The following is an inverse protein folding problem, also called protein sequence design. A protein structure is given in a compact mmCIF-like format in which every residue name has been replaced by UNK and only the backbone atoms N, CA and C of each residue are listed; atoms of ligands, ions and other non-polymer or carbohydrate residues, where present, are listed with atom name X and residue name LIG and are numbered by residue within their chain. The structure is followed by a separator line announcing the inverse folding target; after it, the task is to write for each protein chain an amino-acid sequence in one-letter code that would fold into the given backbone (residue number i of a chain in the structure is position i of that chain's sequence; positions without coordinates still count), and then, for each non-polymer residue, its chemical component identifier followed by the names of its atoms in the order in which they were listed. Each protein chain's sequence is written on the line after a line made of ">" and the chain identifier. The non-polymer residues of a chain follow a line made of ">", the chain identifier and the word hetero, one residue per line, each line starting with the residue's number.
data_IF_880252405910
#
_entry.id   IF_880252405910
#
_cell.length_a   1.000
_cell.length_b   1.000
_cell.length_c   1.000
_cell.angle_alpha   90.00
_cell.angle_beta   90.00
_cell.angle_gamma   90.00
#
_symmetry.space_group_name_H-M   'P 1'
#
loop_
_entity.id
_entity.type
_entity.pdbx_description
1 polymer ?
#
# COMPACT_ATOMS: atom_id res chain seq x y z
N UNK A 1 -26.97 -5.62 -3.17
CA UNK A 1 -25.66 -5.86 -2.29
C UNK A 1 -24.50 -5.87 -2.99
N UNK A 2 -24.55 -6.01 -4.05
CA UNK A 2 -23.10 -6.23 -4.84
C UNK A 2 -21.81 -5.02 -4.45
N UNK A 3 -22.57 -4.08 -4.71
CA UNK A 3 -21.88 -2.72 -4.83
C UNK A 3 -21.09 -2.74 -3.54
N UNK A 4 -22.05 -2.61 -2.61
CA UNK A 4 -21.53 -2.50 -0.94
C UNK A 4 -20.11 -2.91 -0.73
N UNK A 5 -20.59 -4.97 -1.04
CA UNK A 5 -19.45 -5.62 -0.94
C UNK A 5 -17.99 -5.16 -1.55
N UNK A 6 -17.75 -5.02 -3.03
CA UNK A 6 -17.06 -4.63 -3.74
C UNK A 6 -16.06 -3.16 -2.98
N UNK A 7 -17.35 -1.99 -2.87
CA UNK A 7 -16.47 -1.04 -2.11
C UNK A 7 -16.22 -1.31 -0.81
N UNK A 8 -16.27 -2.73 0.09
CA UNK A 8 -15.83 -2.98 1.17
C UNK A 8 -14.27 -3.26 1.30
N UNK A 9 -14.68 -4.24 -0.18
CA UNK A 9 -12.87 -4.58 -0.56
C UNK A 9 -12.03 -3.76 -1.17
N UNK A 10 -12.42 -2.90 -1.78
CA UNK A 10 -11.60 -1.55 -2.33
C UNK A 10 -11.20 -0.96 -0.55
N UNK A 11 -11.90 -0.99 0.34
CA UNK A 11 -11.72 -0.25 1.56
C UNK A 11 -10.31 -0.99 1.99
N UNK A 12 -10.92 -1.81 2.48
CA UNK A 12 -9.90 -2.89 3.05
C UNK A 12 -8.22 -3.33 1.94
N UNK A 13 -8.47 -3.04 0.46
CA UNK A 13 -7.07 -3.20 0.07
C UNK A 13 -6.78 -1.65 0.07
N UNK A 14 -7.31 -1.07 0.22
CA UNK A 14 -6.32 0.38 0.71
C UNK A 14 -5.83 0.45 1.88
N UNK A 15 -6.72 -0.07 3.15
CA UNK A 15 -6.15 -0.51 4.47
C UNK A 15 -4.44 -0.79 4.37
N UNK A 16 -5.49 -2.19 3.27
CA UNK A 16 -3.88 -3.60 4.00
C UNK A 16 -2.62 -2.64 2.74
N UNK A 17 -2.91 -1.42 1.75
CA UNK A 17 -2.12 -1.06 1.09
C UNK A 17 -1.11 -0.40 1.45
N UNK A 18 -1.65 0.55 2.32
CA UNK A 18 -1.26 1.42 3.83
C UNK A 18 -0.55 1.30 4.31
N UNK A 19 -0.76 -0.03 5.18
CA UNK A 19 -0.01 -0.44 6.27
C UNK A 19 0.77 -1.38 5.75
N UNK A 20 0.69 -1.59 4.53
CA UNK A 20 2.02 -2.31 3.93
C UNK A 20 3.20 -1.17 3.44
N UNK A 21 2.77 -0.52 2.83
CA UNK A 21 3.28 0.85 2.78
C UNK A 21 4.16 1.28 3.62
N UNK A 22 3.50 1.82 5.00
CA UNK A 22 4.10 2.26 6.19
C UNK A 22 5.33 1.17 6.45
N UNK A 23 5.15 -0.17 6.26
CA UNK A 23 6.13 -0.91 7.00
C UNK A 23 7.32 -0.57 5.93
N UNK A 24 6.94 -0.91 4.85
CA UNK A 24 7.94 -0.92 3.43
C UNK A 24 8.73 0.35 3.54
N UNK A 25 7.77 1.57 3.75
CA UNK A 25 8.67 3.00 4.05
C UNK A 25 9.50 2.56 5.24
N UNK A 26 9.10 2.22 6.54
CA UNK A 26 9.81 2.24 7.69
C UNK A 26 11.14 1.58 7.61
N UNK A 27 10.87 0.39 7.03
CA UNK A 27 11.95 -0.81 6.81
C UNK A 27 13.31 -0.09 6.07
N UNK A 28 12.68 0.92 5.09
CA UNK A 28 13.57 1.08 3.80
C UNK A 28 14.31 2.25 4.75
N UNK A 29 13.68 3.17 5.45
CA UNK A 29 14.15 4.18 6.41
C UNK A 29 15.35 4.15 7.80
N UNK A 30 15.14 2.71 8.22
CA UNK A 30 15.88 1.64 8.84
C UNK A 30 16.76 1.88 8.70
N UNK A 31 17.29 0.81 7.02
CA UNK A 31 17.89 0.79 6.30
C UNK A 31 18.97 1.94 6.18
N UNK A 32 18.40 2.57 5.38
CA UNK A 32 18.86 3.50 5.04
C UNK A 32 19.64 4.34 6.05
N UNK A 33 19.16 4.54 7.04
CA UNK A 33 19.60 5.35 8.54
C UNK A 33 21.45 4.18 8.62
N UNK A 34 20.76 2.91 8.73
CA UNK A 34 22.23 2.42 9.26
C UNK A 34 23.44 2.35 8.09
N UNK A 35 22.51 2.26 7.26
CA UNK A 35 24.02 1.99 5.84
C UNK A 35 24.88 3.77 5.31
N UNK A 36 23.83 4.96 6.03
CA UNK A 36 24.57 5.97 5.78
C UNK A 36 24.87 6.91 6.54
N UNK A 37 24.10 6.30 8.05
CA UNK A 37 24.84 7.59 9.25
C UNK A 37 23.37 9.13 8.83
N UNK A 38 23.30 9.01 7.71
CA UNK A 38 22.20 9.87 8.16
C UNK A 38 21.21 9.96 7.30
N UNK A 39 20.01 10.68 7.75
CA UNK A 39 18.57 10.58 6.58
C UNK A 39 19.25 10.63 5.54
N UNK A 40 18.60 9.82 4.38
CA UNK A 40 18.99 10.44 3.08
C UNK A 40 17.70 11.14 2.50
N UNK A 41 18.22 12.01 1.84
CA UNK A 41 17.18 12.92 1.37
C UNK A 41 16.23 12.38 0.35
N UNK A 42 16.65 11.51 -0.54
CA UNK A 42 16.01 10.56 -1.59
C UNK A 42 14.47 9.73 -0.41
N UNK A 43 14.70 9.68 0.78
CA UNK A 43 13.84 8.77 1.55
C UNK A 43 12.47 10.01 1.85
N UNK A 44 12.28 10.94 1.35
CA UNK A 44 10.85 11.78 1.94
C UNK A 44 10.52 11.51 0.50
N UNK A 45 10.86 10.71 -0.79
CA UNK A 45 10.24 10.19 -1.88
C UNK A 45 9.70 8.48 -1.20
N UNK A 46 10.22 7.87 -0.45
CA UNK A 46 9.83 6.86 0.21
C UNK A 46 8.31 7.20 1.53
N UNK A 47 8.37 8.12 1.86
CA UNK A 47 6.92 8.66 2.39
C UNK A 47 5.79 8.86 1.69
N UNK A 48 5.95 8.70 -0.29
CA UNK A 48 4.90 8.90 -0.54
C UNK A 48 4.16 7.06 -0.86
N UNK A 49 5.35 6.12 -0.65
CA UNK A 49 5.06 4.32 -0.51
C UNK A 49 3.52 3.92 -0.22
N UNK A 50 3.29 4.60 1.17
CA UNK A 50 2.27 4.37 2.08
C UNK A 50 0.78 4.75 1.08
N UNK A 51 0.48 5.40 0.45
CA UNK A 51 -0.32 6.28 -0.44
C UNK A 51 -0.39 5.68 -1.88
N UNK A 52 0.72 5.68 -2.52
CA UNK A 52 0.90 4.96 -3.30
C UNK A 52 0.59 3.15 -3.54
N UNK A 53 1.07 2.70 -2.59
CA UNK A 53 0.34 1.30 -1.64
C UNK A 53 -1.18 1.17 -1.79
N UNK A 54 -1.91 2.21 -1.33
CA UNK A 54 -3.13 1.84 -1.02
C UNK A 54 -3.88 2.30 -1.97
N UNK A 55 -3.26 3.45 -3.02
CA UNK A 55 -4.40 3.20 -3.85
C UNK A 55 -4.33 2.05 -5.19
N UNK A 56 -3.13 1.42 -4.83
CA UNK A 56 -2.73 0.32 -5.85
C UNK A 56 -3.46 -1.03 -5.50
N UNK A 57 -3.60 -1.23 -3.39
CA UNK A 57 -4.13 -2.35 -2.83
C UNK A 57 -5.98 -1.96 -2.83
N UNK A 58 -6.46 -0.44 -3.10
CA UNK A 58 -7.67 -0.09 -3.62
C UNK A 58 -7.82 -0.33 -4.67
N UNK A 59 -7.49 -0.34 -5.63
CA UNK A 59 -7.95 -0.99 -7.00
C UNK A 59 -7.77 -2.03 -7.43
N UNK A 60 -6.57 -2.65 -6.90
CA UNK A 60 -6.53 -4.11 -7.13
C UNK A 60 -7.45 -5.35 -6.50
N UNK A 61 -7.19 -4.98 -5.04
CA UNK A 61 -8.27 -5.63 -4.36
C UNK A 61 -9.77 -5.81 -4.72
N UNK A 62 -10.53 -4.87 -5.35
CA UNK A 62 -11.90 -4.76 -6.13
C UNK A 62 -11.77 -5.84 -7.84
N UNK A 63 -10.21 -5.55 -8.31
CA UNK A 63 -10.43 -6.27 -9.25
C UNK A 63 -10.27 -7.38 -9.14
N UNK A 64 -9.50 -8.17 -8.31
CA UNK A 64 -9.16 -9.65 -8.29
C UNK A 64 -10.41 -10.37 -7.61
N UNK A 65 -11.28 -9.31 -7.03
CA UNK A 65 -12.60 -10.15 -6.58
C UNK A 65 -13.49 -10.23 -7.19
N UNK A 66 -13.96 -9.30 -8.35
CA UNK A 66 -14.42 -9.38 -9.03
C UNK A 66 -14.10 -10.30 -10.21
N UNK A 67 -12.95 -10.37 -10.44
CA UNK A 67 -12.28 -11.83 -11.17
C UNK A 67 -12.25 -13.20 -10.96
N UNK A 68 -12.33 -13.28 -9.49
CA UNK A 68 -12.34 -14.76 -8.81
C UNK A 68 -14.00 -14.97 -8.78
N UNK A 69 -14.47 -14.14 -9.27
CA UNK A 69 -16.28 -14.49 -9.29
C UNK A 69 -16.52 -14.62 -10.85
N UNK A 70 -15.98 -14.21 -11.80
CA UNK A 70 -16.31 -14.94 -13.11
C UNK A 70 -15.76 -16.27 -13.49
N UNK A 71 -14.65 -16.92 -12.60
CA UNK A 71 -14.16 -18.17 -12.77
C UNK A 71 -15.28 -19.26 -11.67
#
# INVERSE_FOLDING_TARGET
>A
MTVLRTLGVAVLGMLGGFLLGLLVSEAIGIVGMVATGEPPTWLRAMRLAPSVLALAGGLAAPAVFLWRRET
#
